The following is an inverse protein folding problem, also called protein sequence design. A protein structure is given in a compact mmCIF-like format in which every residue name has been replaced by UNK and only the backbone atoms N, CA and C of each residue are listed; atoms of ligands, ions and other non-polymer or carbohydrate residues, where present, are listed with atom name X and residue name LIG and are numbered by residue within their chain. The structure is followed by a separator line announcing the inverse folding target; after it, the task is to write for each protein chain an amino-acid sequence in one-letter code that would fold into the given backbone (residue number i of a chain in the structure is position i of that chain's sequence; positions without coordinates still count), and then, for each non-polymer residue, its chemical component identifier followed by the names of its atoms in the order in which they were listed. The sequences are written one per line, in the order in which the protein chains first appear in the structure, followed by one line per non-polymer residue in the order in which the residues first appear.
data_IF_938486592280
#
_entry.id   IF_938486592280
#
_cell.length_a   1.000
_cell.length_b   1.000
_cell.length_c   1.000
_cell.angle_alpha   90.00
_cell.angle_beta   90.00
_cell.angle_gamma   90.00
#
_symmetry.space_group_name_H-M   'P 1'
#
loop_
_entity.id
_entity.type
_entity.pdbx_description
1 polymer ?
#
# COMPACT_ATOMS: atom_id res chain seq x y z
N UNK A 1 0.97 11.23 6.37
CA UNK A 1 1.38 10.12 6.82
C UNK A 1 1.19 9.12 6.14
N UNK A 2 1.83 8.20 5.86
CA UNK A 2 1.67 6.92 4.81
C UNK A 2 0.39 6.35 5.54
N UNK A 3 -0.32 5.81 4.46
CA UNK A 3 -1.54 4.92 3.95
C UNK A 3 -1.13 3.51 4.46
N UNK A 4 -0.20 3.61 4.10
CA UNK A 4 0.49 1.78 4.46
C UNK A 4 0.61 1.46 5.81
N UNK A 5 -0.22 -0.02 6.25
CA UNK A 5 -0.22 -0.78 7.52
C UNK A 5 1.38 -0.65 8.11
N UNK A 6 2.29 -0.60 7.00
CA UNK A 6 3.62 -0.90 8.04
C UNK A 6 4.44 0.55 8.40
N UNK A 7 4.29 1.46 7.95
CA UNK A 7 4.18 2.79 8.26
C UNK A 7 5.73 3.28 7.79
N UNK A 8 5.54 2.50 6.78
CA UNK A 8 7.54 3.13 5.87
C UNK A 8 7.53 4.62 5.84
N UNK A 9 8.63 4.98 7.30
CA UNK A 9 8.77 6.35 6.99
C UNK A 9 10.87 6.56 6.43
N UNK A 10 10.93 7.07 5.20
CA UNK A 10 11.67 7.64 5.00
C UNK A 10 12.74 8.66 5.62
N UNK A 11 13.83 7.94 6.34
CA UNK A 11 14.57 9.17 7.22
C UNK A 11 15.41 9.49 6.31
N UNK A 12 15.56 10.89 5.94
CA UNK A 12 16.70 11.68 5.31
C UNK A 12 17.06 12.71 6.17
N UNK A 13 18.56 12.53 6.49
CA UNK A 13 19.03 13.70 7.56
C UNK A 13 19.88 14.37 6.57
N UNK A 14 20.48 14.12 5.30
CA UNK A 14 20.90 15.27 5.04
C UNK A 14 20.15 15.41 3.24
N UNK A 15 20.00 16.08 2.19
CA UNK A 15 19.86 16.17 0.86
C UNK A 15 20.67 15.23 -0.09
N UNK A 16 19.56 14.71 -1.01
CA UNK A 16 20.27 13.68 -2.05
C UNK A 16 21.51 13.89 -2.14
N UNK A 17 22.33 13.49 -1.88
CA UNK A 17 24.11 13.04 -2.47
C UNK A 17 24.46 12.73 -3.67
N UNK A 18 23.63 11.64 -4.04
CA UNK A 18 23.88 10.40 -4.96
C UNK A 18 22.58 10.27 -5.73
N UNK A 19 22.69 9.90 -7.27
CA UNK A 19 21.39 9.22 -8.10
C UNK A 19 21.11 8.09 -7.85
N UNK A 20 22.35 7.50 -7.71
CA UNK A 20 22.48 5.92 -7.71
C UNK A 20 22.87 5.36 -6.09
N UNK A 21 23.32 5.79 -4.92
CA UNK A 21 23.39 5.23 -3.13
C UNK A 21 22.48 5.59 -2.75
N UNK A 22 21.91 4.54 -1.28
CA UNK A 22 20.62 5.48 -0.89
C UNK A 22 20.81 6.10 -0.15
N UNK A 23 20.08 7.11 0.09
CA UNK A 23 20.18 8.23 0.97
C UNK A 23 19.80 8.30 2.70
N UNK A 24 19.58 6.86 2.66
CA UNK A 24 19.21 6.46 4.28
C UNK A 24 20.59 6.69 5.34
N UNK A 25 20.45 7.36 6.23
CA UNK A 25 21.08 7.32 7.35
C UNK A 25 21.66 6.25 8.16
N UNK A 26 22.94 5.96 8.36
CA UNK A 26 23.63 4.96 9.14
C UNK A 26 22.62 4.90 11.04
N UNK A 27 21.95 3.73 10.94
CA UNK A 27 21.13 3.48 12.48
C UNK A 27 22.16 2.59 13.51
N UNK A 28 22.42 3.69 14.32
CA UNK A 28 23.26 3.28 15.50
C UNK A 28 22.62 3.32 17.27
N UNK A 29 22.40 1.41 17.41
CA UNK A 29 21.14 1.11 18.26
C UNK A 29 22.49 1.19 19.54
N UNK A 30 21.74 2.00 20.44
CA UNK A 30 23.26 1.50 21.75
C UNK A 30 24.35 1.57 21.54
N UNK A 31 24.96 2.45 20.63
CA UNK A 31 26.80 2.04 20.18
C UNK A 31 27.07 1.80 19.23
N UNK A 32 26.26 0.24 18.64
CA UNK A 32 26.74 -0.62 17.70
C UNK A 32 25.81 0.25 16.76
N UNK A 33 26.29 -0.58 15.10
CA UNK A 33 25.61 -0.39 13.99
C UNK A 33 24.63 -1.24 13.82
N UNK A 34 23.36 -0.84 13.65
CA UNK A 34 22.36 -1.57 13.65
C UNK A 34 21.72 -1.66 12.08
N UNK A 35 21.97 -3.45 11.33
CA UNK A 35 21.65 -3.44 10.18
C UNK A 35 20.40 -3.48 10.07
N UNK A 36 19.37 -3.78 11.15
CA UNK A 36 17.61 -4.01 11.04
C UNK A 36 17.47 -2.73 10.52
N UNK A 37 15.69 -2.70 10.56
CA UNK A 37 14.96 -1.68 10.44
C UNK A 37 14.78 -1.14 11.29
N UNK A 38 14.38 -0.14 11.57
CA UNK A 38 13.43 1.27 12.24
C UNK A 38 12.25 0.78 12.62
N UNK A 39 11.24 -0.02 12.21
CA UNK A 39 10.45 -0.58 12.26
C UNK A 39 10.45 -2.11 13.90
N UNK A 40 11.41 -2.78 13.95
CA UNK A 40 11.69 -3.37 14.56
C UNK A 40 12.46 -3.11 16.37
N UNK A 41 12.27 -1.98 16.29
CA UNK A 41 12.99 -0.83 17.12
C UNK A 41 11.18 -0.35 18.03
N UNK A 42 11.06 -0.70 19.09
CA UNK A 42 9.57 -0.54 19.63
C UNK A 42 9.90 1.19 20.07
N UNK A 43 9.38 1.96 19.68
CA UNK A 43 9.10 3.81 20.16
C UNK A 43 9.17 3.08 21.84
N UNK A 44 8.33 2.56 22.62
CA UNK A 44 8.64 2.64 23.61
C UNK A 44 9.46 2.14 24.76
N UNK A 45 10.80 1.69 24.12
CA UNK A 45 11.95 1.28 24.39
C UNK A 45 13.12 1.71 24.44
N UNK A 46 12.55 3.48 23.64
CA UNK A 46 13.42 4.43 23.09
C UNK A 46 13.60 5.25 24.49
N UNK A 47 14.64 6.01 24.78
CA UNK A 47 15.36 6.84 25.96
C UNK A 47 15.58 7.94 25.07
N UNK A 48 16.76 7.74 23.91
CA UNK A 48 17.10 9.24 23.45
C UNK A 48 17.07 8.55 21.83
N UNK A 49 16.95 10.03 20.78
CA UNK A 49 17.53 10.18 19.32
C UNK A 49 18.04 10.80 19.22
N UNK A 50 19.17 11.36 19.18
CA UNK A 50 20.23 12.16 18.58
C UNK A 50 20.89 11.69 16.72
N UNK A 51 20.85 12.79 16.72
CA UNK A 51 21.22 12.76 14.63
C UNK A 51 22.06 13.48 14.42
N UNK A 52 23.36 12.78 14.16
CA UNK A 52 24.82 13.09 14.11
C UNK A 52 25.03 13.31 12.26
N UNK A 53 25.25 15.12 12.92
CA UNK A 53 25.45 15.58 11.02
C UNK A 53 26.59 15.81 10.64
N UNK A 54 27.36 16.36 12.03
CA UNK A 54 29.03 17.13 12.02
C UNK A 54 29.80 15.80 12.01
N UNK A 55 30.80 16.37 10.70
CA UNK A 55 31.99 15.05 9.77
C UNK A 55 32.80 14.50 11.29
N UNK A 56 32.83 14.96 12.61
CA UNK A 56 33.73 14.62 13.64
C UNK A 56 32.83 13.86 14.20
N UNK A 57 31.68 13.85 14.40
CA UNK A 57 31.07 12.75 14.61
C UNK A 57 30.76 11.87 14.42
N UNK A 58 30.90 11.74 13.22
CA UNK A 58 30.40 10.83 11.75
C UNK A 58 31.94 9.97 11.59
N UNK A 59 33.01 10.56 11.76
CA UNK A 59 34.40 9.82 11.33
C UNK A 59 34.03 8.55 12.12
N UNK A 60 33.87 8.60 13.24
CA UNK A 60 33.56 7.25 14.18
C UNK A 60 33.21 5.92 13.57
N UNK A 61 32.60 6.81 12.73
CA UNK A 61 31.49 5.36 11.79
C UNK A 61 31.83 5.00 10.42
N UNK A 62 33.09 5.83 10.08
CA UNK A 62 33.59 5.41 8.90
C UNK A 62 32.78 5.72 7.81
N UNK A 63 32.98 5.48 6.71
CA UNK A 63 32.42 5.70 5.15
C UNK A 63 30.37 5.24 4.83
N UNK A 64 30.38 4.35 6.03
CA UNK A 64 29.16 3.87 6.26
C UNK A 64 28.06 5.20 6.96
N UNK A 65 29.05 6.33 7.27
CA UNK A 65 28.14 7.03 7.79
C UNK A 65 28.17 8.41 6.99
N UNK A 66 28.55 8.54 6.20
CA UNK A 66 28.41 9.79 4.82
C UNK A 66 27.11 10.65 4.42
N UNK A 67 25.70 9.59 4.65
CA UNK A 67 24.27 10.23 4.90
C UNK A 67 24.21 10.53 6.08
N UNK A 68 25.13 10.76 7.59
CA UNK A 68 24.57 10.98 8.55
C UNK A 68 24.45 10.11 9.59
N UNK A 69 24.00 10.08 10.56
CA UNK A 69 24.00 9.05 11.62
C UNK A 69 22.49 9.26 12.53
N UNK A 70 21.99 8.28 12.63
CA UNK A 70 20.96 8.22 13.75
C UNK A 70 21.15 7.05 15.00
N UNK A 71 21.68 7.92 15.81
CA UNK A 71 22.09 7.31 17.11
C UNK A 71 20.61 7.23 18.23
N UNK A 72 20.43 5.82 18.45
CA UNK A 72 19.23 5.25 19.24
C UNK A 72 19.85 5.16 20.57
N UNK A 73 19.53 5.44 21.60
CA UNK A 73 19.89 5.03 22.98
C UNK A 73 18.02 3.99 23.41
N UNK A 74 18.86 2.71 23.94
CA UNK A 74 17.42 2.43 24.72
C UNK A 74 17.36 2.60 26.11
N UNK A 75 15.83 2.43 26.35
CA UNK A 75 15.42 2.54 28.05
C UNK A 75 16.45 1.51 29.16
N UNK A 76 17.36 1.51 29.83
CA UNK A 76 17.61 1.00 31.08
C UNK A 76 16.40 0.43 32.28
N UNK A 77 17.68 -0.01 33.18
CA UNK A 77 17.05 0.23 34.66
C UNK A 77 17.00 1.31 35.43
N UNK A 78 16.10 2.16 35.78
CA UNK A 78 16.17 2.95 36.97
C UNK A 78 15.86 2.52 38.40
N UNK A 79 17.34 3.30 39.31
CA UNK A 79 17.13 2.68 40.46
C UNK A 79 15.79 3.42 41.48
N UNK A 80 15.41 1.89 42.43
CA UNK A 80 14.41 2.34 43.31
C UNK A 80 13.86 1.09 43.07
N UNK A 81 12.57 1.01 43.43
CA UNK A 81 11.20 -0.32 42.89
C UNK A 81 11.20 -0.31 41.55
N UNK A 82 11.05 -2.02 41.59
CA UNK A 82 10.61 -2.33 39.90
C UNK A 82 9.48 -1.74 39.40
N UNK A 83 9.69 -1.53 38.34
CA UNK A 83 8.54 -0.64 37.38
C UNK A 83 8.08 -1.66 36.48
N UNK A 84 6.87 -2.11 36.31
CA UNK A 84 6.42 -2.49 35.48
C UNK A 84 5.29 -1.43 34.67
N UNK A 85 5.64 -1.47 33.54
CA UNK A 85 4.69 -0.26 32.79
C UNK A 85 3.71 -1.00 31.45
N UNK A 86 2.46 -0.85 31.00
CA UNK A 86 1.84 -1.32 30.16
C UNK A 86 1.19 -0.26 29.44
N UNK A 87 1.16 -0.11 28.67
CA UNK A 87 0.62 0.89 27.35
C UNK A 87 0.11 0.40 26.58
N UNK A 88 -1.24 0.73 25.69
CA UNK A 88 -2.28 0.12 24.45
C UNK A 88 -2.47 1.72 23.87
N UNK A 89 -2.09 0.90 22.38
CA UNK A 89 -2.76 2.44 21.54
C UNK A 89 -3.38 1.88 20.52
N UNK A 90 -4.71 2.08 20.48
CA UNK A 90 -5.70 1.92 19.81
C UNK A 90 -6.21 2.94 19.04
N UNK A 91 -6.44 2.79 17.52
CA UNK A 91 -6.59 3.78 16.71
C UNK A 91 -7.11 3.15 15.52
N UNK A 92 -7.77 4.65 14.45
CA UNK A 92 -8.71 3.81 13.45
C UNK A 92 -7.49 4.83 12.36
N UNK A 93 -7.30 4.13 11.39
CA UNK A 93 -7.14 4.78 9.62
C UNK A 93 -7.99 5.03 8.90
N UNK A 94 -8.54 5.95 7.95
CA UNK A 94 -9.37 6.07 6.95
C UNK A 94 -9.12 6.67 6.38
N UNK A 95 -9.28 6.42 4.71
CA UNK A 95 -9.23 7.09 3.50
C UNK A 95 -10.01 8.49 3.60
N UNK A 96 -9.21 9.78 3.89
CA UNK A 96 -9.87 10.74 4.11
C UNK A 96 -9.85 11.61 2.29
N UNK A 97 -8.90 11.50 1.67
CA UNK A 97 -8.49 12.28 0.12
C UNK A 97 -7.66 11.28 -0.54
N UNK A 98 -8.56 10.21 -1.21
CA UNK A 98 -8.60 9.65 -2.36
C UNK A 98 -9.40 10.48 -3.40
N UNK A 99 -9.08 10.24 -4.62
CA UNK A 99 -9.96 10.61 -5.61
C UNK A 99 -10.59 9.42 -5.88
N UNK A 100 -12.33 9.61 -6.18
CA UNK A 100 -12.87 8.46 -6.39
C UNK A 100 -12.71 8.51 -7.74
N UNK A 101 -12.90 6.57 -7.68
CA UNK A 101 -12.73 5.97 -9.23
C UNK A 101 -14.50 6.34 -10.12
N UNK A 102 -14.32 6.66 -11.07
CA UNK A 102 -15.15 6.82 -11.83
C UNK A 102 -16.80 6.29 -11.70
N UNK A 103 -18.00 6.56 -11.59
CA UNK A 103 -18.69 5.87 -11.69
C UNK A 103 -19.07 5.38 -13.14
N UNK A 104 -20.07 4.32 -13.51
CA UNK A 104 -21.02 4.07 -15.10
C UNK A 104 -20.97 5.30 -15.98
N UNK A 105 -21.84 6.25 -15.56
CA UNK A 105 -21.72 7.62 -16.53
C UNK A 105 -20.51 7.97 -16.65
N UNK A 106 -19.92 8.31 -16.21
CA UNK A 106 -18.44 8.87 -16.31
C UNK A 106 -17.24 8.24 -17.01
N UNK A 107 -17.52 6.69 -16.95
CA UNK A 107 -16.33 6.08 -17.77
C UNK A 107 -17.00 5.61 -19.10
N UNK A 108 -18.28 5.92 -19.18
CA UNK A 108 -18.92 5.58 -20.80
C UNK A 108 -18.42 7.14 -21.34
N UNK A 109 -18.67 8.25 -20.62
CA UNK A 109 -18.19 9.61 -21.53
C UNK A 109 -16.61 9.70 -21.90
N UNK A 110 -15.64 9.22 -20.64
CA UNK A 110 -14.08 8.80 -20.95
C UNK A 110 -14.05 8.22 -22.07
N UNK A 111 -14.81 6.81 -22.42
CA UNK A 111 -14.72 6.16 -23.42
C UNK A 111 -15.19 6.53 -24.79
N UNK A 112 -16.80 7.54 -24.59
CA UNK A 112 -16.91 7.88 -25.80
C UNK A 112 -15.69 9.01 -26.57
N UNK A 113 -15.18 10.24 -24.94
CA UNK A 113 -14.29 11.25 -25.65
C UNK A 113 -13.41 10.52 -26.29
N UNK A 114 -12.91 9.66 -25.54
CA UNK A 114 -11.36 8.72 -25.96
C UNK A 114 -11.70 8.38 -27.26
N UNK A 115 -12.84 7.91 -27.87
CA UNK A 115 -12.90 7.29 -29.25
C UNK A 115 -13.28 8.81 -30.21
N UNK A 116 -14.10 9.83 -29.63
CA UNK A 116 -13.46 10.92 -30.66
C UNK A 116 -12.46 11.11 -30.88
N UNK A 117 -11.64 11.44 -30.17
CA UNK A 117 -10.32 12.11 -30.32
C UNK A 117 -9.30 11.12 -31.13
N UNK A 118 -9.74 10.01 -31.40
CA UNK A 118 -8.88 9.37 -32.30
C UNK A 118 -9.46 9.68 -33.53
N UNK A 119 -10.74 10.09 -34.04
CA UNK A 119 -11.16 10.75 -35.70
C UNK A 119 -10.58 11.19 -35.82
N UNK A 120 -10.42 11.26 -37.47
CA UNK A 120 -10.44 12.35 -38.16
C UNK A 120 -11.02 13.14 -38.35
N UNK A 121 -10.88 14.27 -38.68
CA UNK A 121 -11.78 15.41 -39.37
C UNK A 121 -12.90 14.95 -40.54
N UNK A 122 -12.24 14.40 -41.76
CA UNK A 122 -13.32 13.73 -42.58
C UNK A 122 -14.04 12.44 -41.86
N UNK A 123 -13.59 11.96 -41.02
CA UNK A 123 -14.53 10.68 -40.09
C UNK A 123 -15.70 10.95 -39.41
N UNK A 124 -15.25 12.21 -38.62
CA UNK A 124 -15.96 12.98 -37.94
C UNK A 124 -17.47 13.95 -39.04
N UNK A 125 -17.13 14.04 -39.89
CA UNK A 125 -18.02 14.63 -41.19
C UNK A 125 -18.65 12.92 -41.67
N UNK A 126 -17.90 12.13 -41.94
CA UNK A 126 -18.80 11.10 -42.52
C UNK A 126 -19.59 10.04 -41.76
N UNK A 127 -19.17 10.59 -40.16
CA UNK A 127 -19.82 9.30 -39.54
C UNK A 127 -20.29 10.34 -38.30
N UNK A 128 -21.25 11.72 -38.11
CA UNK A 128 -21.40 12.25 -36.68
C UNK A 128 -21.87 11.53 -36.06
N UNK A 129 -21.62 11.45 -34.80
CA UNK A 129 -21.97 11.08 -33.96
C UNK A 129 -21.41 9.12 -33.59
N UNK A 130 -20.53 8.93 -33.86
CA UNK A 130 -19.83 7.72 -34.40
C UNK A 130 -20.17 7.01 -32.89
N UNK A 131 -19.88 7.68 -31.79
CA UNK A 131 -19.68 6.81 -30.45
C UNK A 131 -21.35 7.60 -29.55
N UNK A 132 -21.84 8.31 -30.18
CA UNK A 132 -23.12 8.78 -29.34
C UNK A 132 -23.97 7.90 -28.78
N UNK A 133 -24.74 7.87 -27.35
CA UNK A 133 -25.68 6.89 -27.58
C UNK A 133 -26.53 6.41 -28.41
N UNK A 134 -27.46 5.29 -28.61
CA UNK A 134 -27.70 5.09 -29.87
C UNK A 134 -29.80 5.73 -29.30
N UNK A 135 -30.12 5.99 -28.13
CA UNK A 135 -31.06 6.33 -27.94
C UNK A 135 -31.46 7.85 -28.05
N UNK A 136 -30.53 8.36 -28.01
CA UNK A 136 -30.06 9.76 -28.26
C UNK A 136 -29.91 10.70 -29.39
N UNK A 137 -29.82 9.51 -30.90
CA UNK A 137 -29.57 9.88 -32.07
C UNK A 137 -30.66 10.88 -32.26
N UNK A 138 -31.97 10.33 -32.58
CA UNK A 138 -32.74 11.11 -33.42
C UNK A 138 -33.44 12.52 -32.73
N UNK A 139 -32.93 12.95 -31.05
CA UNK A 139 -32.71 14.01 -30.63
C UNK A 139 -31.42 14.88 -31.29
N UNK A 140 -30.58 14.46 -31.45
CA UNK A 140 -29.04 15.20 -32.02
C UNK A 140 -29.57 14.79 -33.64
N UNK A 141 -30.00 14.76 -34.16
CA UNK A 141 -30.54 15.05 -35.58
C UNK A 141 -29.62 13.82 -36.49
N UNK A 142 -28.97 12.41 -36.26
CA UNK A 142 -28.54 11.76 -36.56
C UNK A 142 -29.57 10.69 -37.20
N UNK A 143 -29.89 10.09 -38.19
CA UNK A 143 -30.34 9.24 -38.34
C UNK A 143 -29.61 7.42 -37.94
N UNK A 144 -30.41 7.33 -37.34
CA UNK A 144 -30.23 5.59 -36.45
C UNK A 144 -29.79 5.02 -37.43
N UNK A 145 -30.34 4.41 -38.50
CA UNK A 145 -29.96 3.51 -39.29
C UNK A 145 -28.90 3.68 -39.90
N UNK A 146 -28.36 4.89 -40.59
CA UNK A 146 -27.24 5.45 -41.16
C UNK A 146 -25.95 4.98 -39.82
N UNK A 147 -26.33 5.64 -39.12
CA UNK A 147 -25.53 5.32 -37.72
C UNK A 147 -24.78 4.12 -37.34
N UNK A 148 -26.22 2.97 -37.53
CA UNK A 148 -25.98 1.79 -37.55
C UNK A 148 -25.29 0.85 -38.35
N UNK A 149 -25.49 1.42 -39.30
CA UNK A 149 -24.25 1.23 -40.94
C UNK A 149 -22.57 1.85 -41.28
N UNK A 150 -22.28 2.56 -40.10
CA UNK A 150 -21.36 3.19 -40.27
C UNK A 150 -19.95 2.14 -40.87
N UNK A 151 -19.96 1.47 -40.11
CA UNK A 151 -19.22 -0.03 -39.87
C UNK A 151 -19.39 -1.14 -40.49
N UNK A 152 -20.01 -1.52 -40.98
CA UNK A 152 -20.99 -2.63 -41.50
C UNK A 152 -20.55 -2.72 -42.90
N UNK A 153 -19.80 -4.49 -42.90
CA UNK A 153 -19.44 -4.61 -44.17
C UNK A 153 -20.91 -4.66 -45.34
N UNK A 154 -22.03 -4.70 -44.39
CA UNK A 154 -23.23 -6.20 -45.33
C UNK A 154 -24.15 -4.49 -44.51
N UNK A 155 -24.86 -3.51 -45.34
CA UNK A 155 -25.80 -3.17 -44.83
C UNK A 155 -26.66 -3.61 -44.44
N UNK A 156 -27.55 -3.19 -43.18
CA UNK A 156 -29.11 -3.14 -43.12
C UNK A 156 -29.99 -2.39 -43.49
N UNK A 157 -31.29 -3.00 -43.57
CA UNK A 157 -32.29 -2.21 -43.91
C UNK A 157 -33.47 -1.91 -43.69
N UNK A 158 -33.11 -2.36 -42.40
CA UNK A 158 -34.39 -2.01 -41.15
C UNK A 158 -33.42 -2.22 -39.79
N UNK A 159 -33.88 -1.19 -39.07
CA UNK A 159 -33.78 -0.62 -37.99
C UNK A 159 -33.71 -1.86 -37.13
N UNK A 160 -31.97 -2.32 -36.29
CA UNK A 160 -32.32 -3.38 -35.85
C UNK A 160 -33.12 -3.17 -34.03
N UNK A 161 -32.93 -3.68 -33.33
CA UNK A 161 -33.71 -3.85 -31.80
C UNK A 161 -32.93 -2.73 -30.81
N UNK A 162 -33.27 -2.41 -29.83
CA UNK A 162 -32.85 -1.36 -29.09
C UNK A 162 -31.56 -1.82 -28.67
N UNK A 163 -31.71 -3.28 -27.96
CA UNK A 163 -30.80 -4.21 -27.17
C UNK A 163 -29.47 -4.12 -28.49
N UNK A 164 -29.39 -4.45 -29.66
CA UNK A 164 -28.48 -4.76 -30.63
C UNK A 164 -27.95 -3.44 -31.00
N UNK A 165 -28.60 -2.14 -31.21
CA UNK A 165 -27.93 -0.59 -30.76
C UNK A 165 -26.96 -0.73 -30.11
N UNK A 166 -27.35 -0.90 -28.53
CA UNK A 166 -26.93 -0.47 -27.44
C UNK A 166 -25.48 -0.82 -27.41
N UNK A 167 -25.47 -2.61 -28.04
CA UNK A 167 -24.44 -3.89 -28.09
C UNK A 167 -23.61 -3.12 -29.44
N UNK A 168 -24.06 -2.63 -30.13
CA UNK A 168 -22.85 -1.96 -31.05
C UNK A 168 -22.19 -0.65 -30.62
N UNK A 169 -22.93 0.17 -30.05
CA UNK A 169 -22.53 1.24 -28.91
C UNK A 169 -21.26 1.21 -28.34
N UNK A 170 -21.76 0.25 -27.70
CA UNK A 170 -20.63 -0.24 -26.48
C UNK A 170 -19.74 -0.84 -26.86
N UNK A 171 -19.57 -1.87 -28.16
CA UNK A 171 -18.68 -2.21 -28.75
C UNK A 171 -17.65 -1.09 -29.49
N UNK A 172 -17.97 -0.28 -30.19
CA UNK A 172 -17.48 0.81 -30.41
C UNK A 172 -16.54 1.45 -29.44
N UNK A 173 -17.50 1.54 -28.48
CA UNK A 173 -16.38 2.24 -27.08
C UNK A 173 -15.90 1.14 -26.73
N UNK A 174 -15.31 0.59 -27.47
CA UNK A 174 -14.53 -0.86 -26.41
C UNK A 174 -14.86 -1.71 -25.45
N UNK A 175 -15.55 -1.81 -25.35
CA UNK A 175 -16.63 -2.18 -23.96
C UNK A 175 -16.48 -3.90 -24.83
N UNK A 176 -15.99 -4.50 -23.81
CA UNK A 176 -15.63 -6.42 -23.84
C UNK A 176 -17.13 -6.70 -23.31
N UNK A 177 -17.50 -8.05 -23.56
CA UNK A 177 -18.31 -9.02 -24.11
C UNK A 177 -19.23 -8.72 -22.15
N UNK A 178 -18.39 -9.01 -21.33
CA UNK A 178 -18.59 -9.44 -19.88
C UNK A 178 -18.90 -7.81 -19.29
N UNK A 179 -18.44 -6.61 -19.81
CA UNK A 179 -18.52 -4.63 -19.49
C UNK A 179 -20.13 -4.78 -20.16
N UNK A 180 -20.30 -5.65 -21.67
CA UNK A 180 -21.71 -5.40 -22.62
C UNK A 180 -23.08 -5.67 -21.58
N UNK A 181 -22.58 -7.09 -20.72
CA UNK A 181 -24.00 -8.25 -20.62
C UNK A 181 -23.76 -7.56 -18.95
N UNK A 182 -22.97 -6.82 -18.20
CA UNK A 182 -23.10 -6.19 -17.02
C UNK A 182 -23.82 -4.97 -17.25
N UNK A 183 -23.55 -4.50 -18.28
CA UNK A 183 -24.62 -2.53 -18.01
C UNK A 183 -25.56 -3.04 -18.73
N UNK A 184 -26.40 -4.18 -19.59
CA UNK A 184 -27.37 -4.81 -20.19
C UNK A 184 -28.23 -5.14 -18.96
N UNK A 185 -27.29 -5.59 -17.77
CA UNK A 185 -28.19 -5.95 -16.98
C UNK A 185 -28.34 -5.29 -14.99
N UNK A 186 -27.76 -3.99 -15.37
CA UNK A 186 -27.68 -3.05 -14.69
C UNK A 186 -26.71 -3.00 -13.50
N UNK A 187 -25.65 -3.96 -13.88
CA UNK A 187 -25.10 -4.32 -12.43
C UNK A 187 -23.56 -3.41 -13.21
N UNK A 188 -23.27 -2.62 -11.95
CA UNK A 188 -22.32 -1.65 -11.34
C UNK A 188 -21.66 -1.97 -10.40
N UNK A 189 -20.79 -1.53 -10.50
CA UNK A 189 -19.28 -1.96 -8.82
C UNK A 189 -18.84 -0.47 -8.83
N UNK A 190 -19.05 -0.42 -7.29
CA UNK A 190 -18.15 0.80 -6.80
C UNK A 190 -16.89 0.53 -6.14
N UNK A 191 -15.80 0.58 -6.80
CA UNK A 191 -14.47 -0.15 -6.44
C UNK A 191 -13.95 0.44 -5.02
N UNK A 192 -14.51 1.81 -4.99
CA UNK A 192 -13.70 2.59 -3.85
C UNK A 192 -13.84 1.96 -2.17
N UNK A 193 -15.89 1.65 -2.51
CA UNK A 193 -16.05 0.50 -1.29
C UNK A 193 -15.61 -0.49 -1.24
N UNK A 194 -15.19 -1.36 -2.20
CA UNK A 194 -14.87 -2.69 -2.35
C UNK A 194 -13.27 -2.66 -1.62
N UNK A 195 -12.40 -1.87 -2.30
CA UNK A 195 -10.87 -1.61 -2.46
C UNK A 195 -10.60 -0.80 -1.07
N UNK A 196 -11.50 -0.06 -0.69
CA UNK A 196 -11.09 0.73 0.80
C UNK A 196 -11.76 0.26 2.02
N UNK A 197 -10.78 0.33 3.12
CA UNK A 197 -11.71 0.48 4.47
C UNK A 197 -11.31 1.09 5.55
N UNK A 198 -11.78 1.17 6.43
CA UNK A 198 -11.58 1.58 7.47
C UNK A 198 -10.45 0.84 8.47
N UNK A 199 -9.10 1.01 8.54
CA UNK A 199 -7.84 0.04 8.87
C UNK A 199 -8.18 0.19 10.49
N UNK A 200 -7.91 -1.15 11.55
CA UNK A 200 -7.60 -0.58 12.71
C UNK A 200 -6.50 -0.84 12.75
N UNK A 201 -5.69 -0.01 14.10
CA UNK A 201 -4.58 0.06 14.56
C UNK A 201 -4.46 -0.16 15.79
N UNK A 202 -3.31 -1.28 16.38
CA UNK A 202 -3.10 -1.45 17.73
C UNK A 202 -1.67 -2.05 17.85
N UNK A 203 -1.16 -1.28 18.73
CA UNK A 203 0.06 -1.63 19.63
C UNK A 203 -0.33 -1.75 20.85
N UNK A 204 0.59 -2.53 21.87
CA UNK A 204 0.72 -3.06 22.72
C UNK A 204 1.84 -3.41 23.30
N UNK A 205 2.43 -2.45 24.55
CA UNK A 205 3.57 -2.81 25.22
C UNK A 205 3.69 -3.06 26.63
N UNK A 206 4.29 -4.04 26.82
CA UNK A 206 4.61 -4.32 28.35
C UNK A 206 5.99 -4.10 28.57
N UNK A 207 6.36 -3.63 29.94
CA UNK A 207 7.95 -3.63 30.54
C UNK A 207 7.91 -3.39 31.56
N UNK A 208 9.48 -4.39 32.03
CA UNK A 208 9.91 -4.80 33.14
C UNK A 208 10.98 -3.92 33.50
N UNK A 209 11.37 -2.81 34.58
CA UNK A 209 12.50 -2.50 34.85
C UNK A 209 13.12 -2.08 36.17
N UNK A 210 14.55 -2.39 36.47
CA UNK A 210 15.24 -2.03 38.10
C UNK A 210 16.17 -2.42 38.00
N UNK A 211 17.15 -1.07 38.95
CA UNK A 211 18.74 -0.90 39.27
C UNK A 211 18.43 -1.12 40.31
N UNK A 212 19.25 -2.18 40.93
CA UNK A 212 20.02 -2.18 41.99
C UNK A 212 21.64 -1.69 41.95
N UNK A 213 22.56 -1.67 43.30
CA UNK A 213 23.80 -1.27 42.93
C UNK A 213 24.31 -2.22 41.90
N UNK A 214 24.54 -3.19 42.14
CA UNK A 214 24.95 -4.16 41.36
C UNK A 214 24.49 -4.90 39.99
N UNK A 215 23.44 -4.67 39.21
CA UNK A 215 22.22 -5.61 38.66
C UNK A 215 21.54 -4.42 38.37
N UNK A 216 21.68 -4.08 36.70
CA UNK A 216 20.25 -3.81 36.13
C UNK A 216 19.96 -4.60 35.07
N UNK A 217 18.46 -4.33 34.91
CA UNK A 217 17.45 -4.90 33.90
C UNK A 217 16.75 -3.85 33.24
N UNK A 218 16.07 -4.35 31.86
CA UNK A 218 15.51 -3.63 31.61
C UNK A 218 14.70 -4.98 30.49
N UNK A 219 13.48 -4.95 30.40
CA UNK A 219 12.58 -6.00 29.63
C UNK A 219 11.26 -5.57 29.17
N UNK A 220 11.17 -5.69 28.22
CA UNK A 220 9.83 -5.30 27.14
C UNK A 220 9.58 -6.41 26.25
N UNK A 221 8.05 -6.70 25.97
CA UNK A 221 7.50 -7.35 24.91
C UNK A 221 6.76 -6.25 24.26
N UNK A 222 6.08 -5.88 23.22
CA UNK A 222 5.66 -5.42 22.23
C UNK A 222 4.73 -5.96 20.88
N UNK A 223 3.64 -5.96 20.49
CA UNK A 223 2.70 -6.69 19.77
C UNK A 223 2.18 -5.25 19.21
N UNK A 224 1.81 -5.58 18.04
CA UNK A 224 1.78 -4.04 17.26
C UNK A 224 1.07 -5.12 15.81
N UNK A 225 -0.42 -4.45 15.50
CA UNK A 225 -1.04 -5.44 14.58
C UNK A 225 -1.86 -4.14 13.66
N UNK A 226 -1.36 -3.72 12.73
CA UNK A 226 -2.21 -2.80 11.67
C UNK A 226 -2.55 -2.80 10.36
N UNK A 227 -3.84 -2.34 10.03
CA UNK A 227 -4.35 -2.83 9.06
C UNK A 227 -4.46 -1.36 8.16
N UNK A 228 -4.28 -1.12 6.95
CA UNK A 228 -4.06 -0.32 6.01
C UNK A 228 -5.23 0.04 5.55
N UNK A 229 -5.33 1.21 5.05
CA UNK A 229 -6.87 1.90 4.59
C UNK A 229 -7.27 1.09 3.05
N UNK A 230 -6.30 -0.08 2.55
CA UNK A 230 -6.49 -0.49 1.68
C UNK A 230 -6.95 -2.43 2.10
N UNK A 231 -8.07 -2.81 1.51
CA UNK A 231 -8.26 -4.71 1.86
C UNK A 231 -6.94 -5.31 1.17
N UNK A 232 -6.73 -5.88 2.40
CA UNK A 232 -5.19 -6.95 2.96
C UNK A 232 -3.85 -6.14 2.87
N UNK A 233 -4.27 -5.08 3.07
CA UNK A 233 -2.68 -4.21 3.99
C UNK A 233 -2.83 -4.55 5.38
N UNK A 234 -2.11 -5.24 5.38
CA UNK A 234 -1.89 -5.46 7.09
C UNK A 234 -0.54 -5.96 7.22
N UNK A 235 0.05 -5.24 9.00
CA UNK A 235 1.38 -5.67 8.98
C UNK A 235 1.37 -5.99 10.60
N UNK A 236 1.74 -7.35 10.80
CA UNK A 236 1.64 -7.44 12.20
C UNK A 236 3.72 -7.72 12.67
N UNK A 237 3.90 -7.39 13.90
CA UNK A 237 5.46 -6.99 14.36
C UNK A 237 5.14 -7.50 16.44
N UNK A 238 5.77 -8.56 16.34
CA UNK A 238 6.25 -9.43 17.99
C UNK A 238 7.39 -8.75 17.85
N UNK A 239 8.02 -7.39 18.78
CA UNK A 239 9.45 -7.09 19.70
C UNK A 239 9.68 -7.36 20.56
N UNK A 240 10.46 -8.03 21.32
CA UNK A 240 11.21 -7.97 22.80
C UNK A 240 12.51 -7.80 22.87
N UNK A 241 12.62 -7.41 23.69
CA UNK A 241 13.98 -6.69 24.31
C UNK A 241 14.38 -7.01 25.68
N UNK A 242 15.51 -7.17 25.88
CA UNK A 242 15.99 -7.45 27.30
C UNK A 242 17.47 -6.34 27.06
N UNK A 243 17.57 -5.68 28.16
CA UNK A 243 19.02 -5.24 28.27
C UNK A 243 19.50 -5.71 30.33
N UNK A 244 20.44 -6.44 30.38
CA UNK A 244 21.08 -6.42 31.46
C UNK A 244 22.37 -6.20 31.85
N UNK A 245 22.75 -5.38 32.70
CA UNK A 245 24.17 -5.05 32.82
C UNK A 245 24.49 -5.27 34.61
N UNK A 246 25.28 -5.87 34.92
CA UNK A 246 26.02 -6.44 36.35
C UNK A 246 27.32 -5.76 36.26
N UNK A 247 27.29 -5.38 37.41
CA UNK A 247 28.62 -4.96 37.98
C UNK A 247 29.64 -6.31 39.07
N UNK A 248 30.43 -6.97 38.43
CA UNK A 248 31.44 -8.42 38.85
C UNK A 248 31.84 -7.89 39.78
N UNK A 249 32.41 -6.82 39.60
CA UNK A 249 33.92 -6.28 40.76
C UNK A 249 33.76 -4.98 40.57
N UNK A 250 34.66 -4.05 40.85
CA UNK A 250 34.67 -2.57 41.41
C UNK A 250 35.43 -2.02 39.87
N UNK A 251 35.81 -3.49 39.23
CA UNK A 251 36.57 -2.36 37.49
C UNK A 251 35.95 -3.43 36.74
N UNK A 252 35.10 -4.39 37.00
CA UNK A 252 34.19 -5.34 35.56
C UNK A 252 32.76 -4.71 35.75
N UNK A 253 32.32 -4.87 34.64
CA UNK A 253 31.20 -4.30 34.52
C UNK A 253 30.73 -5.04 33.67
N UNK A 254 30.01 -5.86 33.02
CA UNK A 254 29.73 -6.78 32.10
C UNK A 254 28.08 -6.47 31.62
N UNK A 255 27.50 -6.16 30.44
CA UNK A 255 26.50 -5.94 29.88
C UNK A 255 25.78 -7.21 28.80
N UNK A 256 24.60 -7.16 28.50
CA UNK A 256 23.81 -8.09 27.41
C UNK A 256 22.58 -6.84 27.39
N UNK A 257 22.58 -6.64 25.88
CA UNK A 257 21.71 -6.04 25.16
C UNK A 257 21.50 -7.01 24.04
N UNK A 258 19.92 -7.48 24.27
CA UNK A 258 19.14 -8.46 23.23
C UNK A 258 18.20 -7.97 22.70
N UNK A 259 17.64 -8.06 21.19
CA UNK A 259 16.76 -7.95 21.00
C UNK A 259 16.31 -8.69 19.99
N UNK A 260 14.77 -9.49 19.77
CA UNK A 260 13.90 -10.20 18.82
C UNK A 260 13.54 -9.29 18.03
N UNK A 261 12.68 -9.88 16.84
CA UNK A 261 11.90 -8.86 16.45
C UNK A 261 11.38 -9.89 15.31
N UNK A 262 9.97 -10.14 15.01
CA UNK A 262 9.20 -10.81 14.06
C UNK A 262 8.43 -10.04 13.30
N UNK A 263 8.58 -10.01 11.92
CA UNK A 263 7.34 -9.13 11.14
C UNK A 263 6.87 -9.93 10.17
N UNK A 264 5.33 -10.12 10.46
CA UNK A 264 4.87 -10.41 9.17
C UNK A 264 3.56 -9.27 8.58
N UNK A 265 4.63 -8.90 7.28
CA UNK A 265 3.93 -8.06 6.45
C UNK A 265 4.26 -8.18 5.00
N UNK A 266 3.74 -7.22 4.22
CA UNK A 266 3.79 -7.61 2.93
C UNK A 266 2.30 -8.29 2.18
N UNK A 267 1.36 -8.65 3.01
CA UNK A 267 0.22 -8.91 2.03
C UNK A 267 -0.28 -7.71 0.94
N UNK A 268 -0.70 -8.04 -0.18
CA UNK A 268 -0.77 -7.44 -1.14
C UNK A 268 -2.63 -7.02 -1.18
N UNK A 269 -1.79 -5.74 -1.17
CA UNK A 269 -3.18 -4.70 -0.88
C UNK A 269 -4.06 -4.84 -2.09
N UNK A 270 -5.26 -5.15 -2.37
CA UNK A 270 -6.11 -4.49 -3.17
C UNK A 270 -5.31 -3.23 -4.31
N UNK A 271 -4.90 -3.02 -5.24
CA UNK A 271 -4.90 -2.05 -6.13
C UNK A 271 -5.42 -1.71 -6.91
N UNK A 272 -5.98 -0.52 -7.19
CA UNK A 272 -6.36 0.58 -8.15
C UNK A 272 -5.40 1.41 -8.47
N UNK A 273 -4.13 1.34 -9.20
CA UNK A 273 -3.49 1.88 -9.46
C UNK A 273 -3.67 2.68 -10.80
N UNK A 274 -4.87 2.64 -11.81
CA UNK A 274 -5.38 3.69 -13.11
C UNK A 274 -6.82 3.13 -12.74
N UNK A 275 -7.27 4.09 -12.07
CA UNK A 275 -8.65 4.58 -11.76
C UNK A 275 -9.66 4.29 -13.03
N UNK A 276 -9.21 4.89 -14.18
CA UNK A 276 -9.41 4.91 -15.41
C UNK A 276 -9.19 3.78 -16.20
N UNK A 277 -8.76 2.76 -15.54
CA UNK A 277 -8.51 0.98 -16.56
C UNK A 277 -9.80 0.64 -15.57
N UNK A 278 -10.36 0.98 -14.45
CA UNK A 278 -11.42 -0.38 -13.65
C UNK A 278 -12.52 -0.10 -14.10
N UNK A 279 -12.91 -1.04 -14.49
CA UNK A 279 -14.43 -0.50 -15.30
C UNK A 279 -15.56 -0.96 -14.60
N UNK A 280 -16.36 0.21 -14.22
CA UNK A 280 -17.90 0.10 -12.67
C UNK A 280 -18.63 -1.03 -13.42
N UNK A 281 -18.39 -1.60 -14.80
CA UNK A 281 -19.39 -2.44 -15.54
C UNK A 281 -18.71 -4.31 -15.37
N UNK A 282 -17.74 -4.38 -14.53
CA UNK A 282 -16.82 -5.33 -14.27
C UNK A 282 -17.45 -5.71 -12.74
N UNK A 283 -17.27 -7.18 -12.71
CA UNK A 283 -17.37 -7.38 -11.10
C UNK A 283 -16.33 -7.96 -10.48
N UNK A 284 -16.46 -7.82 -8.64
CA UNK A 284 -15.02 -8.55 -8.13
C UNK A 284 -15.85 -10.01 -7.15
N UNK A 285 -16.15 -11.24 -8.56
CA UNK A 285 -16.59 -11.83 -8.22
C UNK A 285 -15.84 -13.11 -7.90
N UNK A 286 -15.64 -14.19 -7.31
CA UNK A 286 -14.87 -14.78 -7.16
C UNK A 286 -15.02 -16.13 -7.94
N UNK A 287 -15.63 -16.39 -8.38
CA UNK A 287 -16.27 -17.09 -9.55
C UNK A 287 -15.53 -17.25 -10.89
N UNK A 288 -15.25 -15.90 -11.20
CA UNK A 288 -14.79 -14.90 -12.08
C UNK A 288 -13.43 -15.46 -12.17
N UNK A 289 -13.02 -15.37 -11.12
CA UNK A 289 -11.21 -15.41 -10.77
C UNK A 289 -10.95 -16.75 -10.63
N UNK A 290 -11.75 -18.16 -11.12
CA UNK A 290 -10.77 -19.86 -11.06
C UNK A 290 -10.56 -19.68 -12.56
N UNK A 291 -10.84 -19.18 -13.47
CA UNK A 291 -10.40 -19.04 -14.74
C UNK A 291 -8.99 -18.55 -14.92
N UNK A 292 -7.89 -18.92 -15.74
CA UNK A 292 -6.67 -17.94 -15.85
C UNK A 292 -7.46 -16.55 -17.01
N UNK A 293 -8.28 -16.95 -17.51
CA UNK A 293 -8.91 -16.17 -18.67
C UNK A 293 -9.72 -14.92 -18.29
N UNK A 294 -10.20 -14.86 -16.31
CA UNK A 294 -11.07 -14.41 -15.77
C UNK A 294 -10.04 -13.47 -14.87
N UNK A 295 -8.43 -13.48 -14.82
CA UNK A 295 -7.58 -12.51 -13.84
C UNK A 295 -8.01 -11.26 -14.63
N UNK A 296 -8.88 -10.83 -15.75
CA UNK A 296 -9.18 -9.78 -16.14
C UNK A 296 -10.36 -9.64 -16.63
N UNK A 297 -11.42 -9.25 -15.83
CA UNK A 297 -12.89 -8.98 -15.61
C UNK A 297 -13.36 -8.43 -17.30
N UNK A 298 -12.56 -7.69 -18.16
CA UNK A 298 -13.11 -6.80 -19.37
C UNK A 298 -12.34 -8.08 -20.61
N UNK A 299 -11.51 -9.03 -19.93
CA UNK A 299 -10.78 -10.21 -20.97
C UNK A 299 -9.87 -9.41 -22.25
N UNK A 300 -9.05 -8.19 -21.19
CA UNK A 300 -8.20 -8.44 -21.59
C UNK A 300 -6.47 -7.34 -20.40
N UNK A 301 -5.78 -7.65 -21.15
CA UNK A 301 -4.43 -7.97 -20.21
C UNK A 301 -4.41 -6.35 -19.61
N UNK A 302 -5.28 -5.28 -19.99
CA UNK A 302 -4.72 -3.82 -19.33
C UNK A 302 -5.98 -3.44 -18.21
N UNK A 303 -6.98 -4.55 -18.22
CA UNK A 303 -7.94 -4.26 -16.75
C UNK A 303 -7.79 -5.00 -15.83
N UNK A 304 -7.04 -5.26 -14.90
CA UNK A 304 -6.62 -5.82 -13.94
C UNK A 304 -7.86 -6.20 -12.60
N UNK A 305 -8.14 -6.72 -12.26
CA UNK A 305 -9.01 -7.27 -11.05
C UNK A 305 -7.88 -6.90 -9.73
N UNK A 306 -8.46 -5.73 -8.88
CA UNK A 306 -7.87 -5.24 -7.99
C UNK A 306 -7.09 -6.30 -6.71
N UNK A 307 -8.19 -7.31 -6.42
CA UNK A 307 -8.14 -7.71 -5.78
C UNK A 307 -6.96 -9.01 -6.22
N UNK A 308 -6.26 -9.37 -7.53
CA UNK A 308 -6.00 -10.05 -7.94
C UNK A 308 -4.58 -10.77 -7.78
N UNK A 309 -3.80 -9.63 -6.87
CA UNK A 309 -2.25 -10.04 -6.27
C UNK A 309 -2.93 -10.58 -4.78
N UNK A 310 -3.54 -10.66 -4.27
CA UNK A 310 -4.06 -10.81 -3.28
C UNK A 310 -4.67 -12.08 -3.12
N UNK A 311 -5.57 -12.71 -4.36
CA UNK A 311 -6.04 -13.95 -4.20
C UNK A 311 -4.93 -15.06 -5.23
N UNK A 312 -4.18 -14.24 -6.37
CA UNK A 312 -2.89 -15.38 -6.94
C UNK A 312 -1.65 -15.43 -6.26
N UNK A 313 -1.22 -14.19 -6.04
CA UNK A 313 0.04 -14.09 -4.67
C UNK A 313 0.43 -14.30 -3.51
N UNK A 314 0.21 -15.08 -2.80
CA UNK A 314 0.64 -15.43 -1.51
C UNK A 314 1.71 -15.24 -1.29
N UNK A 315 2.27 -13.72 -1.42
CA UNK A 315 3.60 -13.02 -0.57
C UNK A 315 3.38 -12.98 0.73
N UNK A 316 3.46 -13.81 1.95
CA UNK A 316 3.79 -13.65 3.09
C UNK A 316 5.38 -12.64 3.41
N UNK A 317 5.86 -11.75 3.89
CA UNK A 317 7.45 -11.58 3.71
C UNK A 317 7.12 -11.68 5.43
N UNK A 318 8.25 -12.79 5.39
CA UNK A 318 8.45 -13.28 7.28
C UNK A 318 9.70 -12.87 6.99
N UNK A 319 9.80 -11.84 8.10
CA UNK A 319 10.95 -11.56 8.44
C UNK A 319 11.32 -11.78 10.15
N UNK A 320 12.90 -12.25 10.10
CA UNK A 320 12.96 -12.50 11.77
C UNK A 320 14.10 -11.62 12.02
N UNK A 321 14.06 -10.65 12.81
CA UNK A 321 15.58 -9.84 13.43
C UNK A 321 16.32 -10.44 15.05
N UNK A 322 17.24 -11.40 15.17
CA UNK A 322 17.56 -11.38 16.32
C UNK A 322 18.92 -10.55 16.54
N UNK A 323 19.20 -9.76 17.51
CA UNK A 323 20.23 -8.95 17.57
C UNK A 323 20.05 -9.42 18.99
N UNK A 324 21.25 -9.48 18.98
CA UNK A 324 22.22 -9.92 20.72
C UNK A 324 23.99 -9.32 20.97
N UNK A 325 23.54 -8.38 22.06
CA UNK A 325 25.32 -7.65 21.90
C UNK A 325 25.92 -7.71 23.40
N UNK A 326 27.15 -8.61 23.68
CA UNK A 326 27.29 -8.52 24.78
C UNK A 326 28.64 -7.52 25.00
N UNK A 327 28.30 -6.75 25.88
CA UNK A 327 29.49 -5.65 25.81
C UNK A 327 30.26 -5.48 27.37
N UNK A 328 31.36 -5.60 27.78
CA UNK A 328 32.17 -5.02 28.62
C UNK A 328 33.05 -4.23 28.68
N UNK A 329 33.10 -3.70 29.71
CA UNK A 329 33.61 -2.42 30.22
C UNK A 329 34.20 -2.53 31.63
#
# INVERSE_FOLDING_TARGET
MSTDAAGTADLQVRGKNSLKAGSSPLLVLDGVIYDGSLQDINPMDIESIDVLKDASSVAVYGAKAANGVVAITTKKGKTGKPVISFNANVGMVSNARLPKTVDGAGFIKFRQEYGESLMTEAEMVAQPGKFADPRNLAAAGIDPLAWYNYDQQTPVSALPDEKTMINKWLTRLNFKTIEIENYLNGVETDWDDIVYQTGLQQDYTVSLSNRKEDFSYYWSMGYADREGVKVGDRYRNLRTRLNLESKVTSFLTVGLNAQFATRLGGYLAADVEQREHNSPFTTNDIDILDSPYRMYPSGDNNTKNPFFDNLYRDRRDIHHDLNAICTQS
#
